data_IF_758322839940
#
_entry.id   IF_758322839940
#
_cell.length_a   1.000
_cell.length_b   1.000
_cell.length_c   1.000
_cell.angle_alpha   90.00
_cell.angle_beta   90.00
_cell.angle_gamma   90.00
#
_symmetry.space_group_name_H-M   'P 1'
#
loop_
_entity.id
_entity.type
_entity.pdbx_description
1 polymer ?
#
# COMPACT_ATOMS: atom_id res chain seq x y z
N UNK A 1 3.62 14.51 3.31
CA UNK A 1 2.59 15.40 4.67
C UNK A 1 3.11 16.71 4.05
N UNK A 2 1.95 17.71 5.05
CA UNK A 2 2.52 19.08 5.30
C UNK A 2 3.26 19.48 5.19
N UNK A 3 4.30 20.30 4.79
CA UNK A 3 6.00 20.95 4.82
C UNK A 3 7.25 19.88 4.98
N UNK A 4 6.36 18.96 4.22
CA UNK A 4 7.66 17.88 3.90
C UNK A 4 8.45 17.68 2.62
N UNK A 5 7.91 18.54 1.93
CA UNK A 5 8.20 18.94 0.18
C UNK A 5 9.68 19.43 0.45
N UNK A 6 10.87 19.93 1.06
CA UNK A 6 12.26 20.11 1.14
C UNK A 6 12.55 19.73 1.83
N UNK A 7 11.99 18.27 2.24
CA UNK A 7 12.80 16.83 2.96
C UNK A 7 12.69 15.95 1.41
N UNK A 8 11.48 15.98 0.95
CA UNK A 8 11.54 15.04 -0.10
C UNK A 8 12.32 15.55 -1.22
N UNK A 9 12.90 16.65 -1.49
CA UNK A 9 13.66 16.98 -2.47
C UNK A 9 14.92 17.11 -2.39
N UNK A 10 15.31 17.27 -0.95
CA UNK A 10 16.69 16.81 -0.45
C UNK A 10 17.17 15.23 -0.68
N UNK A 11 15.91 13.99 -0.34
CA UNK A 11 16.35 12.73 -0.42
C UNK A 11 16.15 12.26 -1.99
N UNK A 12 15.53 13.22 -2.71
CA UNK A 12 15.49 13.09 -4.21
C UNK A 12 16.93 13.21 -4.81
N UNK A 13 17.23 14.34 -4.67
CA UNK A 13 18.33 15.26 -5.10
C UNK A 13 19.70 13.57 -4.22
N UNK A 14 19.69 13.76 -3.32
CA UNK A 14 20.80 12.46 -2.43
C UNK A 14 20.92 11.35 -2.98
N UNK A 15 19.05 10.92 -3.20
CA UNK A 15 19.66 9.22 -4.26
C UNK A 15 19.75 9.74 -5.44
N UNK A 16 19.55 10.34 -6.26
CA UNK A 16 20.22 10.56 -7.64
C UNK A 16 21.60 10.24 -7.83
N UNK A 17 22.35 10.80 -6.81
CA UNK A 17 23.79 10.81 -6.82
C UNK A 17 24.40 9.67 -6.06
N UNK A 18 23.61 9.20 -5.17
CA UNK A 18 24.23 7.74 -4.54
C UNK A 18 23.77 6.24 -5.03
N UNK A 19 22.62 6.67 -5.93
CA UNK A 19 21.57 5.20 -6.05
C UNK A 19 20.80 5.14 -5.49
N UNK A 20 20.03 5.54 -4.43
CA UNK A 20 19.83 4.82 -3.39
C UNK A 20 17.84 5.13 -3.72
N UNK A 21 16.92 3.68 -3.14
CA UNK A 21 15.76 3.98 -3.25
C UNK A 21 14.55 5.31 -2.63
N UNK A 22 14.03 6.07 -3.18
CA UNK A 22 13.25 6.89 -2.74
C UNK A 22 11.79 6.67 -2.72
N UNK A 23 10.93 6.27 -1.54
CA UNK A 23 9.85 5.99 -1.54
C UNK A 23 9.20 7.42 -1.02
N UNK A 24 8.18 8.25 -2.01
CA UNK A 24 7.40 9.36 -1.05
C UNK A 24 6.34 8.49 -1.11
N UNK A 25 5.73 8.62 0.25
CA UNK A 25 4.38 8.28 0.95
C UNK A 25 3.11 9.77 0.60
N UNK A 26 2.16 8.64 0.32
CA UNK A 26 0.76 9.59 0.43
C UNK A 26 1.25 10.82 -0.40
N UNK A 27 1.38 10.65 -1.40
CA UNK A 27 1.48 11.75 -2.73
C UNK A 27 0.23 13.11 -2.74
N UNK A 28 -1.03 12.59 -2.84
CA UNK A 28 -2.03 12.90 -2.90
C UNK A 28 -2.58 14.10 -1.61
N UNK A 29 -1.62 14.04 -0.37
CA UNK A 29 -1.81 14.94 0.54
C UNK A 29 -1.32 16.23 0.48
N UNK A 30 -0.56 16.20 -0.77
CA UNK A 30 0.68 17.21 -0.64
C UNK A 30 0.30 18.17 -1.82
N UNK A 31 -0.72 18.52 -2.39
CA UNK A 31 -1.31 18.89 -3.45
C UNK A 31 -0.44 20.46 -4.22
N UNK A 32 -0.35 21.27 -3.08
CA UNK A 32 0.30 22.54 -3.06
C UNK A 32 2.10 21.70 -4.00
N UNK A 33 2.32 21.01 -3.18
CA UNK A 33 3.84 20.82 -4.06
C UNK A 33 4.08 19.88 -5.13
N UNK A 34 2.89 19.38 -5.71
CA UNK A 34 2.24 18.83 -7.10
C UNK A 34 3.18 19.38 -8.07
N UNK A 35 3.35 20.29 -8.21
CA UNK A 35 4.05 20.86 -9.13
C UNK A 35 5.66 20.99 -9.21
N UNK A 36 5.96 20.83 -8.04
CA UNK A 36 7.47 20.72 -7.73
C UNK A 36 8.15 19.51 -8.06
N UNK A 37 6.77 18.34 -7.56
CA UNK A 37 7.14 17.30 -7.88
C UNK A 37 7.06 16.62 -9.78
N UNK A 38 6.75 17.14 -10.10
CA UNK A 38 6.35 17.15 -11.50
C UNK A 38 7.87 17.95 -12.23
N UNK A 39 8.12 19.27 -11.44
CA UNK A 39 9.73 19.43 -12.63
C UNK A 39 10.69 19.02 -11.82
N UNK A 40 10.39 18.55 -10.29
CA UNK A 40 11.65 17.35 -10.07
C UNK A 40 12.32 16.06 -11.07
N UNK A 41 10.74 15.62 -11.62
CA UNK A 41 10.32 14.25 -12.33
C UNK A 41 11.00 14.30 -13.54
N UNK A 42 10.56 15.42 -14.32
CA UNK A 42 11.09 15.85 -15.63
C UNK A 42 12.52 16.23 -15.80
N UNK A 43 13.28 16.82 -14.72
CA UNK A 43 14.23 16.93 -14.47
C UNK A 43 15.47 15.89 -14.27
N UNK A 44 15.11 14.77 -14.49
CA UNK A 44 15.47 13.21 -14.19
C UNK A 44 16.04 13.02 -15.73
N UNK A 45 17.50 12.95 -15.66
CA UNK A 45 18.23 13.32 -16.62
C UNK A 45 19.05 11.42 -16.68
N UNK A 46 18.36 10.27 -17.38
CA UNK A 46 19.02 8.92 -16.87
C UNK A 46 20.47 8.67 -17.66
N UNK A 47 20.98 9.42 -17.54
CA UNK A 47 22.82 9.75 -18.23
C UNK A 47 23.07 10.37 -16.97
N UNK A 48 22.55 11.00 -16.50
CA UNK A 48 23.24 11.73 -15.21
C UNK A 48 23.19 11.34 -13.78
N UNK A 49 21.67 10.36 -13.75
CA UNK A 49 21.14 10.06 -12.63
C UNK A 49 21.99 8.56 -11.99
N UNK A 50 22.55 8.16 -10.67
CA UNK A 50 22.77 6.79 -10.58
C UNK A 50 22.39 5.54 -10.80
N UNK A 51 22.45 4.87 -11.67
CA UNK A 51 21.96 3.67 -12.28
C UNK A 51 20.78 3.07 -10.97
N UNK A 52 21.27 2.75 -9.94
CA UNK A 52 20.47 1.96 -9.30
C UNK A 52 19.40 2.87 -8.57
N UNK A 53 19.44 4.06 -8.76
CA UNK A 53 18.60 5.40 -8.55
C UNK A 53 17.11 4.55 -8.27
N UNK A 54 16.11 4.69 -7.42
CA UNK A 54 14.29 4.24 -7.90
C UNK A 54 13.80 5.22 -7.25
N UNK A 55 13.08 5.91 -7.97
CA UNK A 55 11.52 7.29 -7.30
C UNK A 55 10.68 6.16 -7.38
N UNK A 56 10.11 5.69 -6.39
CA UNK A 56 8.37 5.66 -5.85
C UNK A 56 7.40 6.43 -5.51
N UNK A 57 6.78 6.34 -5.80
CA UNK A 57 5.29 7.06 -5.09
C UNK A 57 3.89 6.59 -4.91
N UNK A 58 3.39 6.73 -3.55
CA UNK A 58 2.12 6.61 -3.15
C UNK A 58 1.35 7.24 -3.15
N UNK A 59 -0.12 7.20 -3.86
CA UNK A 59 -1.04 7.75 -3.26
C UNK A 59 -2.84 7.39 -4.05
N UNK A 60 -3.35 7.84 -3.15
CA UNK A 60 -4.72 7.44 -3.84
C UNK A 60 -5.16 8.36 -5.20
N UNK A 61 -6.05 8.05 -5.98
CA UNK A 61 -6.55 8.68 -6.91
C UNK A 61 -6.74 9.91 -6.62
N UNK A 62 -6.37 11.21 -7.38
CA UNK A 62 -6.94 12.03 -7.01
C UNK A 62 -6.56 13.27 -8.58
N UNK A 63 -7.18 14.38 -8.67
CA UNK A 63 -6.78 15.19 -9.70
C UNK A 63 -5.88 16.32 -9.94
N UNK A 64 -5.54 16.20 -8.34
CA UNK A 64 -4.27 17.08 -8.31
C UNK A 64 -2.71 16.53 -8.82
N UNK A 65 -3.06 15.09 -8.91
CA UNK A 65 -1.79 14.18 -9.07
C UNK A 65 -1.33 15.03 -10.32
N UNK A 66 0.12 15.33 -10.38
CA UNK A 66 0.44 15.38 -12.00
C UNK A 66 0.46 14.51 -12.91
N UNK A 67 -0.29 15.16 -14.54
CA UNK A 67 -0.57 14.08 -15.49
C UNK A 67 0.77 13.77 -16.40
N UNK A 68 1.63 14.32 -16.30
CA UNK A 68 3.21 14.19 -16.57
C UNK A 68 3.98 13.36 -15.84
N UNK A 69 3.85 13.06 -14.77
CA UNK A 69 4.17 12.05 -13.33
C UNK A 69 4.16 10.83 -13.84
N UNK A 70 2.31 10.49 -14.05
CA UNK A 70 1.45 10.12 -14.54
C UNK A 70 2.50 9.11 -16.01
N UNK A 71 1.80 10.22 -17.09
CA UNK A 71 2.19 9.67 -18.19
C UNK A 71 3.75 9.01 -18.17
N UNK A 72 4.91 9.50 -17.51
CA UNK A 72 5.95 8.86 -17.47
C UNK A 72 6.65 7.84 -16.68
N UNK A 73 5.53 7.63 -15.81
CA UNK A 73 5.92 6.79 -14.65
C UNK A 73 5.40 4.95 -14.90
N UNK A 74 5.87 3.99 -14.68
CA UNK A 74 5.07 2.97 -14.27
C UNK A 74 4.04 3.11 -13.21
N UNK A 75 2.72 2.55 -13.38
CA UNK A 75 1.38 2.65 -12.45
C UNK A 75 1.08 0.88 -12.46
N UNK A 76 1.35 1.30 -10.89
CA UNK A 76 0.61 -0.38 -10.32
C UNK A 76 -0.65 0.04 -9.02
N UNK A 77 -1.91 -0.59 -9.49
CA UNK A 77 -2.61 -0.72 -8.41
C UNK A 77 -2.91 -1.65 -7.86
N UNK A 78 -2.71 -1.27 -6.36
CA UNK A 78 -3.16 -2.17 -4.81
C UNK A 78 -4.43 -2.81 -4.90
N UNK A 79 -4.77 -3.41 -4.94
CA UNK A 79 -6.51 -3.56 -4.92
C UNK A 79 -6.74 -4.43 -3.57
N UNK A 80 -7.56 -4.54 -3.14
CA UNK A 80 -8.06 -5.69 -1.88
C UNK A 80 -8.71 -6.99 -2.85
N UNK A 81 -8.75 -7.74 -2.67
CA UNK A 81 -8.47 -9.16 -2.49
C UNK A 81 -10.07 -9.29 -3.08
N UNK A 82 -10.68 -9.52 -3.97
CA UNK A 82 -11.98 -9.96 -4.48
C UNK A 82 -12.55 -11.21 -4.32
N UNK A 83 -13.74 -11.23 -3.77
CA UNK A 83 -14.63 -12.11 -2.87
C UNK A 83 -14.08 -12.88 -1.71
N UNK A 84 -15.31 -13.48 -0.99
CA UNK A 84 -15.22 -13.85 0.28
C UNK A 84 -13.51 -14.69 0.31
N UNK A 85 -14.09 -16.21 -0.29
CA UNK A 85 -12.67 -17.24 -0.51
C UNK A 85 -11.22 -16.05 -0.70
N UNK A 86 -11.03 -15.38 -1.43
CA UNK A 86 -9.34 -14.71 -1.63
C UNK A 86 -9.19 -13.88 -0.08
N UNK A 87 -10.12 -13.12 0.40
CA UNK A 87 -10.16 -12.44 1.64
C UNK A 87 -9.71 -13.50 2.69
N UNK A 88 -10.40 -14.86 2.89
CA UNK A 88 -10.16 -15.93 3.42
C UNK A 88 -8.57 -16.45 3.67
N UNK A 89 -8.26 -16.73 2.16
CA UNK A 89 -7.00 -16.92 1.67
C UNK A 89 -5.56 -15.95 2.20
N UNK A 90 -6.35 -15.01 1.56
CA UNK A 90 -5.30 -13.85 2.61
C UNK A 90 -4.82 -13.93 3.84
N UNK A 91 -6.11 -13.66 4.29
CA UNK A 91 -5.62 -13.83 6.33
C UNK A 91 -5.06 -14.97 6.53
N UNK A 92 -5.59 -16.34 6.27
CA UNK A 92 -4.36 -17.34 6.21
C UNK A 92 -2.60 -17.19 6.15
N UNK A 93 -3.07 -16.79 4.65
CA UNK A 93 -1.49 -16.51 4.30
C UNK A 93 -0.38 -15.27 5.32
N UNK A 94 -1.42 -14.45 5.94
CA UNK A 94 -0.91 -13.10 6.62
C UNK A 94 -0.77 -13.76 8.06
N UNK A 95 -0.84 -14.81 8.96
CA UNK A 95 -0.28 -15.75 9.86
C UNK A 95 1.05 -15.84 9.86
N UNK A 96 1.82 -15.41 11.19
CA UNK A 96 2.62 -16.45 11.48
C UNK A 96 2.62 -17.74 11.75
N UNK A 97 3.28 -18.70 11.00
CA UNK A 97 3.39 -20.10 11.27
C UNK A 97 3.74 -20.73 12.35
N UNK A 98 4.66 -19.70 13.49
CA UNK A 98 5.46 -20.76 15.00
C UNK A 98 4.07 -20.21 15.91
N UNK A 99 3.45 -19.10 15.32
CA UNK A 99 2.46 -18.23 15.91
C UNK A 99 1.02 -19.58 16.27
N UNK A 100 0.67 -19.86 15.11
CA UNK A 100 -0.26 -20.55 14.57
C UNK A 100 -0.13 -21.69 14.86
N UNK A 101 0.86 -22.58 15.23
CA UNK A 101 1.24 -23.44 15.55
C UNK A 101 1.55 -24.02 16.83
N UNK A 102 1.82 -23.18 17.67
CA UNK A 102 1.95 -23.11 18.95
C UNK A 102 0.56 -22.66 19.49
N UNK A 103 -0.30 -21.67 19.14
CA UNK A 103 -1.75 -21.51 19.68
C UNK A 103 -2.46 -22.86 19.33
N UNK A 104 -2.35 -23.46 18.33
CA UNK A 104 -2.90 -25.56 17.60
C UNK A 104 -2.16 -26.17 18.30
N UNK A 105 -1.25 -25.94 19.75
CA UNK A 105 -0.32 -27.33 20.28
C UNK A 105 -1.01 -27.15 21.87
N UNK A 106 -2.14 -26.58 21.75
CA UNK A 106 -2.88 -26.63 23.39
C UNK A 106 -3.67 -28.01 23.24
N UNK A 107 -4.33 -28.58 24.01
CA UNK A 107 -5.28 -29.76 23.68
C UNK A 107 -5.81 -30.10 22.73
N UNK A 108 -6.10 -31.31 22.08
CA UNK A 108 -6.92 -31.50 20.93
C UNK A 108 -8.66 -30.72 20.99
N UNK A 109 -8.63 -30.58 22.10
CA UNK A 109 -10.70 -30.11 22.20
C UNK A 109 -10.34 -28.25 22.18
N UNK A 110 -9.22 -27.81 23.32
CA UNK A 110 -9.07 -26.19 22.64
C UNK A 110 -8.23 -26.10 21.39
N UNK A 111 -7.70 -26.83 20.26
CA UNK A 111 -7.32 -26.99 19.16
C UNK A 111 -8.58 -26.84 18.09
N UNK A 112 -9.29 -27.31 18.32
CA UNK A 112 -10.64 -27.37 17.41
C UNK A 112 -11.69 -26.47 17.67
N UNK A 113 -11.69 -25.69 18.88
CA UNK A 113 -12.12 -24.41 18.99
C UNK A 113 -11.92 -23.32 18.45
N UNK A 114 -10.42 -23.47 18.82
CA UNK A 114 -9.47 -22.41 18.46
C UNK A 114 -9.55 -21.91 16.29
N UNK A 115 -9.42 -23.27 15.81
CA UNK A 115 -9.11 -23.01 14.49
C UNK A 115 -10.81 -22.86 14.07
N UNK A 116 -12.21 -22.99 14.62
CA UNK A 116 -13.35 -22.55 14.60
C UNK A 116 -13.38 -21.01 14.61
N UNK A 117 -13.09 -20.53 15.63
CA UNK A 117 -13.28 -19.24 16.38
C UNK A 117 -12.15 -18.15 15.41
N UNK A 118 -11.10 -19.00 14.90
CA UNK A 118 -10.19 -18.10 13.90
C UNK A 118 -11.20 -18.10 12.53
N UNK A 119 -11.68 -19.41 12.14
CA UNK A 119 -12.28 -18.96 10.88
C UNK A 119 -13.67 -18.34 10.73
N UNK A 120 -14.22 -18.42 11.88
CA UNK A 120 -15.46 -17.46 12.00
C UNK A 120 -14.61 -16.30 12.32
N UNK A 121 -14.07 -15.71 12.48
CA UNK A 121 -13.38 -14.42 12.66
C UNK A 121 -12.75 -13.54 11.21
N UNK A 122 -12.09 -14.47 10.55
CA UNK A 122 -11.88 -14.01 8.97
C UNK A 122 -13.00 -14.02 8.20
N UNK A 123 -13.94 -15.41 8.12
CA UNK A 123 -15.09 -15.24 7.43
C UNK A 123 -15.64 -14.13 7.89
N UNK A 124 -16.09 -13.59 9.27
CA UNK A 124 -16.79 -12.23 9.16
C UNK A 124 -16.19 -10.87 8.89
N UNK A 125 -14.86 -10.99 8.71
CA UNK A 125 -13.68 -10.17 8.31
C UNK A 125 -13.71 -9.65 6.66
N UNK A 126 -13.84 -10.94 6.44
CA UNK A 126 -14.13 -10.81 4.72
C UNK A 126 -15.44 -10.60 4.48
N UNK A 127 -16.84 -11.08 5.21
CA UNK A 127 -17.73 -10.85 5.04
C UNK A 127 -18.01 -8.75 4.67
N UNK A 128 -17.50 -8.50 6.33
CA UNK A 128 -17.36 -6.64 6.43
C UNK A 128 -16.82 -6.31 5.31
N UNK A 129 -15.69 -6.27 4.71
CA UNK A 129 -14.83 -6.21 3.92
C UNK A 129 -15.75 -6.17 2.45
N UNK A 130 -16.84 -7.71 1.75
CA UNK A 130 -17.18 -7.55 0.85
C UNK A 130 -18.83 -6.63 0.81
N UNK A 131 -19.18 -6.53 2.13
CA UNK A 131 -20.45 -5.42 2.38
C UNK A 131 -20.12 -3.79 2.23
N UNK A 132 -18.58 -3.58 2.03
CA UNK A 132 -17.95 -1.99 1.59
C UNK A 132 -18.36 -1.85 0.49
N UNK A 133 -18.65 -2.73 -0.75
CA UNK A 133 -18.63 -2.46 -2.03
C UNK A 133 -20.44 -2.34 -2.62
N UNK A 134 -21.10 -2.38 -1.51
CA UNK A 134 -22.30 -2.08 -1.86
C UNK A 134 -22.68 -1.23 -1.61
N UNK A 135 -21.80 0.10 -0.93
CA UNK A 135 -22.03 1.40 -0.63
C UNK A 135 -23.40 1.42 0.24
N UNK A 136 -24.21 2.05 0.28
CA UNK A 136 -25.68 2.42 1.46
C UNK A 136 -26.03 1.17 1.54
N UNK A 137 -26.23 0.38 0.48
CA UNK A 137 -26.83 -0.74 0.96
C UNK A 137 -26.01 -2.18 1.90
N UNK A 138 -24.81 -2.33 1.85
CA UNK A 138 -23.84 -2.67 2.38
C UNK A 138 -23.25 -1.97 3.89
N UNK A 139 -23.33 -0.61 4.23
CA UNK A 139 -23.26 -0.33 5.41
C UNK A 139 -24.81 1.43 5.52
N UNK A 140 -24.94 1.97 6.27
CA UNK A 140 -25.69 3.06 6.46
C UNK A 140 -24.64 4.07 6.77
N UNK A 141 -23.83 4.60 6.05
CA UNK A 141 -23.14 5.68 6.62
C UNK A 141 -23.37 7.56 6.22
#
# INVERSE_FOLDING_TARGET
GQGQGPKAEAAIAEGKDQGMWVILQNCHLAVSWMPKLEAVVEELDPEKVAHDFRLWLTAMPSKEFPVSVLQNGMKMTVEPPKGLKSNLLRAYAALDEDWFNEACSQSRGCQHAFRKMLFGLFFFHGLIQERCNFGPLGWNI
#
